data_IF_596861999269
#
_entry.id   IF_596861999269
#
_cell.length_a   1.000
_cell.length_b   1.000
_cell.length_c   1.000
_cell.angle_alpha   90.00
_cell.angle_beta   90.00
_cell.angle_gamma   90.00
#
_symmetry.space_group_name_H-M   'P 1'
#
loop_
_entity.id
_entity.type
_entity.pdbx_description
1 polymer ?
#
# COMPACT_ATOMS: atom_id res chain seq x y z
N UNK A 1 -1.64 1.06 9.09
CA UNK A 1 -2.04 2.01 8.33
C UNK A 1 -2.17 0.07 6.86
N UNK A 2 -3.23 0.78 6.13
CA UNK A 2 -3.77 -0.49 5.20
C UNK A 2 -3.26 0.32 3.82
N UNK A 3 -3.38 -0.42 3.18
CA UNK A 3 -3.21 -0.14 1.45
C UNK A 3 -2.83 -1.41 0.52
N UNK A 4 -2.94 -1.12 -0.62
CA UNK A 4 -2.90 -1.94 -1.85
C UNK A 4 -1.05 -1.77 -2.37
N UNK A 5 -0.51 -2.61 -2.31
CA UNK A 5 0.58 -2.92 -3.31
C UNK A 5 0.82 -2.57 -4.85
N UNK A 6 0.93 -1.19 -5.24
CA UNK A 6 0.49 -1.04 -6.74
C UNK A 6 1.35 -1.81 -7.71
N UNK A 7 2.89 -1.51 -7.36
CA UNK A 7 3.61 -2.64 -7.72
C UNK A 7 5.03 -2.29 -7.07
N UNK A 8 5.66 -3.87 -6.99
CA UNK A 8 7.12 -3.78 -6.54
C UNK A 8 8.15 -4.35 -7.21
N UNK A 9 8.97 -3.70 -7.50
CA UNK A 9 10.21 -4.00 -8.49
C UNK A 9 11.60 -4.65 -7.41
N UNK A 10 11.57 -6.46 -7.26
CA UNK A 10 12.35 -6.80 -6.38
C UNK A 10 13.75 -6.73 -6.95
N UNK A 11 13.89 -6.61 -8.09
CA UNK A 11 15.69 -6.16 -8.71
C UNK A 11 15.75 -4.84 -8.45
N UNK A 12 15.04 -4.24 -8.33
CA UNK A 12 15.84 -2.55 -8.10
C UNK A 12 15.62 -2.34 -6.15
N UNK A 13 14.18 -3.44 -5.33
CA UNK A 13 14.17 -3.11 -4.14
C UNK A 13 13.63 -2.07 -4.03
N UNK A 14 12.92 -1.81 -4.80
CA UNK A 14 11.76 -0.19 -4.54
C UNK A 14 10.42 -0.40 -5.27
N UNK A 15 9.04 0.14 -4.27
CA UNK A 15 7.81 0.54 -5.20
C UNK A 15 7.16 1.27 -4.50
N UNK A 16 5.84 1.13 -4.99
CA UNK A 16 4.91 1.91 -4.38
C UNK A 16 3.79 1.32 -3.75
N UNK A 17 3.14 1.72 -2.96
CA UNK A 17 1.78 1.22 -2.20
C UNK A 17 1.29 2.69 -2.41
N UNK A 18 -0.23 1.88 -2.73
CA UNK A 18 -1.51 3.30 -2.96
C UNK A 18 -2.38 2.78 -1.36
N UNK A 19 -2.48 3.77 -0.51
CA UNK A 19 -3.31 3.58 0.66
C UNK A 19 -4.06 3.99 0.49
N UNK A 20 -5.78 3.81 1.08
CA UNK A 20 -6.85 4.24 1.46
C UNK A 20 -7.41 5.43 0.57
N UNK A 21 -6.65 6.28 1.20
CA UNK A 21 -6.86 7.92 0.92
C UNK A 21 -5.89 8.13 -0.92
N UNK A 22 -6.33 7.32 -1.87
CA UNK A 22 -5.59 7.15 -3.15
C UNK A 22 -3.90 7.99 -3.17
N UNK A 23 -3.49 7.86 -2.14
CA UNK A 23 -2.01 8.61 -1.56
C UNK A 23 -1.17 7.47 -2.35
N UNK A 24 -0.02 8.00 -2.88
CA UNK A 24 1.16 6.99 -3.44
C UNK A 24 2.53 7.54 -2.22
N UNK A 25 2.69 5.84 -1.74
CA UNK A 25 3.85 5.79 -0.72
C UNK A 25 4.63 5.22 -1.28
N UNK A 26 6.05 5.72 -1.28
CA UNK A 26 7.32 4.99 -1.65
C UNK A 26 7.57 3.63 -0.54
N UNK A 27 7.95 2.52 -1.05
CA UNK A 27 8.25 1.61 -0.68
C UNK A 27 9.57 0.67 -0.47
N UNK A 28 10.64 0.60 0.18
CA UNK A 28 11.91 0.03 -0.21
C UNK A 28 12.06 -1.52 0.39
N UNK A 29 12.45 -2.48 -0.21
CA UNK A 29 12.93 -3.85 0.38
C UNK A 29 13.51 -4.00 1.95
N UNK A 30 13.98 -2.87 2.33
CA UNK A 30 14.59 -2.47 3.52
C UNK A 30 13.53 -2.26 4.98
N UNK A 31 12.29 -1.49 4.39
CA UNK A 31 11.17 -1.43 4.88
C UNK A 31 10.04 -2.41 4.89
N UNK A 32 10.48 -3.82 4.74
CA UNK A 32 9.72 -4.87 4.95
C UNK A 32 10.36 -5.36 5.70
N UNK A 33 9.31 -6.64 6.21
CA UNK A 33 9.92 -8.03 7.60
C UNK A 33 10.36 -9.34 6.72
N UNK A 34 11.17 -9.77 7.60
CA UNK A 34 12.09 -10.60 7.12
C UNK A 34 11.55 -11.84 6.76
N UNK A 35 9.92 -12.04 6.86
CA UNK A 35 9.15 -12.96 7.06
C UNK A 35 8.04 -12.74 5.74
N UNK A 36 8.09 -11.49 5.37
CA UNK A 36 7.24 -10.68 4.55
C UNK A 36 8.07 -10.30 3.40
N UNK A 37 8.99 -11.01 2.29
CA UNK A 37 9.77 -10.87 1.63
C UNK A 37 8.62 -10.69 0.20
N UNK A 38 9.00 -9.83 -0.44
CA UNK A 38 8.11 -8.91 -1.70
C UNK A 38 8.60 -10.33 -2.85
N UNK A 39 7.25 -11.10 -3.06
CA UNK A 39 6.99 -11.69 -4.53
C UNK A 39 7.08 -10.98 -5.44
N UNK A 40 7.57 -11.30 -7.01
CA UNK A 40 7.33 -10.82 -8.02
C UNK A 40 6.19 -10.85 -8.79
N UNK A 41 4.90 -11.33 -7.76
CA UNK A 41 3.47 -11.37 -8.11
C UNK A 41 2.57 -10.55 -6.99
N UNK A 42 3.62 -9.83 -5.94
CA UNK A 42 2.39 -9.06 -5.17
C UNK A 42 1.94 -7.33 -5.96
N UNK A 43 1.92 -7.64 -7.11
CA UNK A 43 0.87 -6.32 -7.87
C UNK A 43 -0.33 -6.15 -7.60
N UNK A 44 -1.27 -5.58 -6.86
CA UNK A 44 -2.83 -5.69 -6.20
C UNK A 44 -3.25 -6.47 -4.97
N UNK A 45 -1.80 -7.07 -4.28
CA UNK A 45 -2.09 -7.45 -2.60
C UNK A 45 -2.50 -6.48 -1.88
N UNK A 46 -3.21 -6.74 -0.76
CA UNK A 46 -3.39 -5.70 0.24
C UNK A 46 -1.93 -6.04 1.12
N UNK A 47 -1.63 -4.79 1.72
CA UNK A 47 -0.34 -4.88 2.41
C UNK A 47 -0.73 -3.63 3.66
N UNK A 48 -0.24 -4.44 5.14
CA UNK A 48 -0.16 -3.74 6.33
C UNK A 48 1.29 -2.57 6.20
N UNK A 49 1.37 -1.47 6.59
CA UNK A 49 2.32 -0.98 6.92
C UNK A 49 2.40 0.06 7.62
N UNK A 50 3.45 1.51 7.65
CA UNK A 50 3.49 2.16 8.97
C UNK A 50 4.22 3.40 8.04
N UNK A 51 3.67 3.82 7.96
CA UNK A 51 3.80 5.74 7.35
C UNK A 51 5.30 6.01 8.43
N UNK A 52 6.73 6.48 7.76
CA UNK A 52 7.34 7.07 8.61
C UNK A 52 7.75 8.05 7.72
N UNK A 53 7.57 9.26 8.35
CA UNK A 53 8.20 10.80 7.53
C UNK A 53 9.42 10.63 7.79
N UNK A 54 10.57 10.42 7.24
CA UNK A 54 11.68 11.34 7.50
C UNK A 54 12.42 11.92 6.68
N UNK A 55 13.22 13.38 7.34
CA UNK A 55 13.35 14.00 6.26
C UNK A 55 12.70 14.93 5.49
N UNK A 56 11.35 14.70 6.10
CA UNK A 56 10.42 15.22 4.64
C UNK A 56 10.05 14.43 3.82
N UNK A 57 10.54 13.24 3.41
CA UNK A 57 10.24 12.02 2.49
C UNK A 57 9.62 10.94 3.27
N UNK A 58 8.24 10.38 2.76
CA UNK A 58 7.28 10.08 3.19
C UNK A 58 7.51 8.82 3.15
N UNK A 59 8.19 7.42 3.45
CA UNK A 59 8.31 5.76 3.27
C UNK A 59 7.63 5.08 4.15
N UNK A 60 7.01 3.85 3.05
CA UNK A 60 6.06 3.25 3.95
C UNK A 60 7.12 1.70 4.33
N UNK A 61 7.05 1.89 6.17
CA UNK A 61 8.07 0.56 6.74
C UNK A 61 7.23 -0.17 7.69
N UNK A 62 7.90 -1.31 8.24
CA UNK A 62 7.22 -2.24 8.61
C UNK A 62 6.27 -3.19 7.87
N UNK A 63 6.42 -3.13 6.44
CA UNK A 63 5.66 -4.24 5.11
C UNK A 63 5.20 -5.31 5.74
N UNK A 64 4.12 -5.66 5.85
CA UNK A 64 3.64 -6.85 5.83
C UNK A 64 2.34 -7.27 4.69
N UNK A 65 2.90 -8.18 3.85
CA UNK A 65 1.79 -9.00 3.24
C UNK A 65 0.22 -9.61 4.00
N UNK A 66 -0.95 -8.76 3.90
CA UNK A 66 -2.15 -9.43 4.42
C UNK A 66 -2.67 -10.16 2.96
N UNK A 67 -2.70 -11.80 3.73
CA UNK A 67 -3.44 -12.93 3.01
C UNK A 67 -4.59 -12.36 3.00
N UNK A 68 -5.24 -12.22 1.55
CA UNK A 68 -6.62 -11.82 0.94
C UNK A 68 -7.89 -12.55 1.65
N UNK A 69 -7.57 -13.51 2.66
CA UNK A 69 -8.49 -13.61 3.59
C UNK A 69 -9.43 -12.93 4.49
N UNK A 70 -8.72 -11.82 4.59
CA UNK A 70 -8.97 -10.82 5.97
C UNK A 70 -9.18 -9.13 4.73
N UNK A 71 -10.29 -8.92 3.80
CA UNK A 71 -10.26 -7.65 3.82
C UNK A 71 -11.99 -7.90 3.00
N UNK A 72 -12.47 -7.46 4.05
CA UNK A 72 -14.20 -7.55 3.60
C UNK A 72 -14.41 -5.91 3.12
N UNK A 73 -13.35 -5.43 2.87
CA UNK A 73 -13.64 -3.74 2.46
C UNK A 73 -12.83 -3.61 0.77
N UNK A 74 -13.87 -4.49 0.20
CA UNK A 74 -14.23 -4.31 -0.97
C UNK A 74 -15.74 -3.58 -0.72
N UNK A 75 -15.60 -2.81 0.31
CA UNK A 75 -16.86 -2.05 1.38
C UNK A 75 -16.41 -0.66 0.27
N UNK A 76 -17.19 -0.24 -0.59
CA UNK A 76 -17.58 0.97 -1.56
C UNK A 76 -17.06 1.95 -1.30
N UNK A 77 -16.31 2.22 -2.05
CA UNK A 77 -15.78 3.77 -2.76
C UNK A 77 -16.50 4.00 -4.02
N UNK A 78 -17.49 3.85 -3.70
CA UNK A 78 -18.46 4.72 -4.97
C UNK A 78 -18.43 6.12 -4.86
N UNK A 79 -17.59 6.50 -5.69
CA UNK A 79 -17.08 8.14 -5.88
C UNK A 79 -18.34 8.88 -5.42
N UNK A 80 -18.47 9.38 -4.48
CA UNK A 80 -19.34 10.20 -4.08
C UNK A 80 -18.47 11.71 -4.53
N UNK A 81 -18.43 11.83 -5.55
CA UNK A 81 -18.94 13.27 -6.04
C UNK A 81 -19.85 13.84 -6.10
N UNK A 82 -19.80 14.65 -5.39
CA UNK A 82 -21.09 15.67 -4.60
C UNK A 82 -21.75 16.25 -5.89
N UNK A 83 -22.86 17.14 -6.07
CA UNK A 83 -23.52 18.30 -6.38
C UNK A 83 -24.04 17.91 -7.64
N UNK A 84 -25.46 18.68 -7.30
CA UNK A 84 -26.19 19.75 -7.33
C UNK A 84 -27.90 19.73 -7.49
N UNK A 85 -28.34 20.32 -6.26
CA UNK A 85 -30.05 20.34 -6.91
C UNK A 85 -30.97 21.35 -8.02
N UNK A 86 -32.09 20.74 -8.22
CA UNK A 86 -32.35 21.95 -9.08
C UNK A 86 -33.61 21.61 -8.94
#
# INVERSE_FOLDING_TARGET
>A
MQGTMLWFNVDKGFGFIQTEEDERLYVTTTGFLADHQPEMRCKGRAVSFERQVDDGDARAVNVSFLSAAADPRRARLRHARGGRPL
#
